data_IF_073343141630
#
_entry.id   IF_073343141630
#
_cell.length_a   1.000
_cell.length_b   1.000
_cell.length_c   1.000
_cell.angle_alpha   90.00
_cell.angle_beta   90.00
_cell.angle_gamma   90.00
#
_symmetry.space_group_name_H-M   'P 1'
#
loop_
_entity.id
_entity.type
_entity.pdbx_description
1 polymer ?
#
# COMPACT_ATOMS: atom_id res chain seq x y z
N UNK A 1 -48.80 32.64 66.99
CA UNK A 1 -47.91 33.33 65.92
C UNK A 1 -47.38 32.16 65.32
N UNK A 2 -48.64 31.25 64.04
CA UNK A 2 -48.09 30.29 63.83
C UNK A 2 -47.85 30.20 61.90
N UNK A 3 -46.67 30.63 61.59
CA UNK A 3 -46.66 30.51 59.95
C UNK A 3 -46.09 29.60 59.58
N UNK A 4 -47.11 29.88 58.79
CA UNK A 4 -47.76 28.41 57.73
C UNK A 4 -46.51 28.86 56.47
N UNK A 5 -45.97 27.83 56.16
CA UNK A 5 -45.02 27.91 54.95
C UNK A 5 -45.86 27.21 54.19
N UNK A 6 -46.53 28.00 53.11
CA UNK A 6 -47.22 27.69 51.67
C UNK A 6 -46.20 26.28 50.97
N UNK A 7 -46.59 25.09 50.69
CA UNK A 7 -45.81 24.11 49.87
C UNK A 7 -46.21 24.50 48.60
N UNK A 8 -45.24 25.23 47.67
CA UNK A 8 -45.28 25.34 46.15
C UNK A 8 -44.94 24.41 45.41
N UNK A 9 -45.93 23.18 45.57
CA UNK A 9 -45.58 22.21 44.24
C UNK A 9 -45.95 22.95 43.10
N UNK A 10 -44.31 23.11 42.18
CA UNK A 10 -43.67 23.13 40.35
C UNK A 10 -43.62 21.96 40.16
N UNK A 11 -44.46 21.17 39.70
CA UNK A 11 -44.19 19.97 38.33
C UNK A 11 -44.02 20.33 37.33
N UNK A 12 -43.16 21.51 36.52
CA UNK A 12 -42.92 21.37 35.25
C UNK A 12 -42.23 20.39 34.59
N UNK A 13 -43.65 19.80 34.34
CA UNK A 13 -42.96 18.35 33.27
C UNK A 13 -42.92 18.78 31.74
N UNK A 14 -41.90 19.29 31.45
CA UNK A 14 -41.39 19.82 30.14
C UNK A 14 -41.24 19.09 28.97
N UNK A 15 -42.54 18.64 28.49
CA UNK A 15 -42.93 17.45 27.53
C UNK A 15 -42.72 18.50 25.84
N UNK A 16 -41.57 18.11 25.60
CA UNK A 16 -41.51 18.92 24.52
C UNK A 16 -41.29 17.81 23.64
N UNK A 17 -42.49 17.48 23.27
CA UNK A 17 -43.00 16.63 21.98
C UNK A 17 -43.22 17.22 20.77
N UNK A 18 -42.06 17.44 19.60
CA UNK A 18 -42.62 18.10 18.63
C UNK A 18 -43.82 17.25 17.91
N UNK A 19 -45.26 17.84 17.84
CA UNK A 19 -46.25 17.17 17.30
C UNK A 19 -46.63 17.68 15.97
N UNK A 20 -45.64 18.39 15.37
CA UNK A 20 -45.60 19.05 13.70
C UNK A 20 -44.13 18.86 13.25
N UNK A 21 -43.66 18.09 13.27
CA UNK A 21 -41.80 17.64 12.42
C UNK A 21 -42.19 17.95 10.98
N UNK A 22 -43.31 18.20 10.27
CA UNK A 22 -42.99 18.77 8.96
C UNK A 22 -42.62 17.65 7.69
N UNK A 23 -42.93 16.38 8.12
CA UNK A 23 -41.92 15.93 7.11
C UNK A 23 -40.36 15.37 7.80
N UNK A 24 -39.75 16.18 8.77
CA UNK A 24 -38.40 16.01 8.96
C UNK A 24 -38.16 14.58 9.29
N UNK A 25 -38.78 13.72 10.17
CA UNK A 25 -38.67 12.84 11.21
C UNK A 25 -38.78 11.31 9.53
N UNK A 26 -39.12 11.30 8.61
CA UNK A 26 -39.40 11.08 7.79
C UNK A 26 -37.99 11.04 6.33
N UNK A 27 -37.60 12.15 6.64
CA UNK A 27 -36.48 12.60 5.96
C UNK A 27 -35.24 12.35 6.45
N UNK A 28 -35.22 12.20 7.60
CA UNK A 28 -34.21 11.85 9.04
C UNK A 28 -34.38 10.01 8.54
N UNK A 29 -35.04 9.45 8.67
CA UNK A 29 -35.31 8.04 8.06
C UNK A 29 -35.00 7.57 6.41
N UNK A 30 -35.10 8.36 5.67
CA UNK A 30 -34.15 8.32 4.57
C UNK A 30 -33.18 8.48 4.25
N UNK A 31 -32.76 9.51 5.04
CA UNK A 31 -31.15 9.89 4.87
C UNK A 31 -30.43 8.79 6.06
N UNK A 32 -30.79 8.37 7.00
CA UNK A 32 -30.27 7.01 7.45
C UNK A 32 -30.44 5.43 6.57
N UNK A 33 -31.26 5.52 6.05
CA UNK A 33 -30.79 4.39 4.62
C UNK A 33 -30.20 4.38 3.73
N UNK A 34 -29.98 5.90 3.42
CA UNK A 34 -28.90 6.06 2.67
C UNK A 34 -27.29 6.09 2.88
N UNK A 35 -27.29 6.22 3.92
CA UNK A 35 -25.87 5.60 4.70
C UNK A 35 -25.86 4.80 5.08
N UNK A 36 -26.75 3.57 5.64
CA UNK A 36 -26.58 2.13 5.95
C UNK A 36 -26.40 1.79 4.00
N UNK A 37 -26.99 2.46 2.88
CA UNK A 37 -26.33 1.38 1.67
C UNK A 37 -24.79 2.34 1.57
N UNK A 38 -24.68 3.15 1.56
CA UNK A 38 -23.14 4.24 1.56
C UNK A 38 -22.68 3.01 1.96
N UNK A 39 -22.94 2.47 3.56
CA UNK A 39 -21.85 1.88 3.93
C UNK A 39 -21.89 0.56 3.73
N UNK A 40 -22.84 -0.09 3.11
CA UNK A 40 -22.84 -1.52 2.44
C UNK A 40 -22.07 -1.27 1.45
N UNK A 41 -21.83 -0.47 0.03
CA UNK A 41 -21.09 -0.21 -0.58
C UNK A 41 -19.71 0.54 -0.38
N UNK A 42 -19.30 0.96 0.62
CA UNK A 42 -18.17 1.18 1.05
C UNK A 42 -17.48 -0.45 1.44
N UNK A 43 -18.31 -0.94 1.99
CA UNK A 43 -17.85 -2.31 2.63
C UNK A 43 -17.42 -3.64 0.97
N UNK A 44 -18.42 -3.16 0.35
CA UNK A 44 -18.19 -4.03 -1.17
C UNK A 44 -16.71 -3.16 -2.27
N UNK A 45 -16.50 -2.12 -1.86
CA UNK A 45 -15.51 -1.42 -2.10
C UNK A 45 -14.08 -2.27 -1.38
N UNK A 46 -14.31 -2.25 -0.33
CA UNK A 46 -13.23 -2.51 0.80
C UNK A 46 -13.08 -4.37 0.09
N UNK A 47 -13.45 -4.97 -0.23
CA UNK A 47 -13.56 -6.63 -0.43
C UNK A 47 -12.85 -6.67 -1.77
N UNK A 48 -13.08 -5.68 -2.72
CA UNK A 48 -12.61 -5.50 -4.35
C UNK A 48 -11.27 -5.41 -4.16
N UNK A 49 -10.81 -4.28 -3.40
CA UNK A 49 -9.72 -3.76 -3.17
C UNK A 49 -8.27 -4.87 -2.46
N UNK A 50 -9.43 -5.22 -1.24
CA UNK A 50 -8.11 -6.51 -1.07
C UNK A 50 -8.03 -7.36 -1.34
N UNK A 51 -8.93 -8.15 -2.31
CA UNK A 51 -8.43 -8.90 -3.77
C UNK A 51 -7.48 -8.35 -4.82
N UNK A 52 -8.02 -7.32 -5.30
CA UNK A 52 -6.81 -6.52 -6.17
C UNK A 52 -5.55 -6.37 -5.38
N UNK A 53 -5.67 -6.06 -4.43
CA UNK A 53 -4.27 -5.85 -3.76
C UNK A 53 -3.33 -7.11 -3.37
N UNK A 54 -4.28 -8.27 -3.24
CA UNK A 54 -3.30 -9.66 -3.39
C UNK A 54 -2.64 -10.04 -4.58
N UNK A 55 -3.63 -10.11 -5.91
CA UNK A 55 -3.83 -9.96 -7.01
C UNK A 55 -2.16 -9.20 -7.39
N UNK A 56 -2.27 -8.11 -7.15
CA UNK A 56 -1.08 -7.16 -7.43
C UNK A 56 0.19 -7.62 -7.14
N UNK A 57 0.12 -8.24 -5.55
CA UNK A 57 1.47 -8.37 -4.99
C UNK A 57 1.52 -10.02 -5.64
N UNK A 58 0.56 -10.65 -5.81
CA UNK A 58 0.98 -12.26 -6.57
C UNK A 58 1.72 -11.39 -8.04
N UNK A 59 1.56 -11.13 -9.06
CA UNK A 59 2.23 -10.28 -9.84
C UNK A 59 3.25 -9.69 -9.90
N UNK A 60 3.52 -8.90 -9.11
CA UNK A 60 4.82 -8.35 -8.94
C UNK A 60 5.76 -8.99 -8.40
N UNK A 61 5.07 -10.26 -7.54
CA UNK A 61 6.29 -11.53 -6.92
C UNK A 61 7.24 -11.96 -8.14
N UNK A 62 6.08 -12.58 -9.20
CA UNK A 62 6.35 -13.07 -10.27
C UNK A 62 7.47 -12.23 -11.19
N UNK A 63 6.65 -11.03 -11.47
CA UNK A 63 7.54 -10.24 -12.03
C UNK A 63 8.79 -9.90 -11.39
N UNK A 64 9.12 -9.69 -10.46
CA UNK A 64 10.58 -9.59 -9.71
C UNK A 64 11.51 -10.56 -9.79
N UNK A 65 10.90 -11.98 -9.44
CA UNK A 65 11.68 -13.25 -9.82
C UNK A 65 11.86 -13.12 -10.96
N UNK A 66 11.44 -12.98 -12.16
CA UNK A 66 12.01 -12.83 -14.03
C UNK A 66 12.91 -12.05 -14.25
N UNK A 67 12.80 -10.69 -13.37
CA UNK A 67 13.56 -9.65 -13.23
C UNK A 67 15.28 -9.98 -12.97
N UNK A 68 14.84 -10.68 -11.50
CA UNK A 68 16.45 -10.63 -11.09
C UNK A 68 16.76 -12.01 -11.54
N UNK A 69 16.20 -13.09 -12.38
CA UNK A 69 16.96 -13.89 -12.94
C UNK A 69 17.84 -13.49 -14.74
N UNK A 70 16.95 -12.47 -14.93
CA UNK A 70 17.45 -11.70 -16.22
C UNK A 70 18.83 -10.77 -15.50
N UNK A 71 18.32 -10.03 -14.40
CA UNK A 71 19.59 -8.90 -13.47
C UNK A 71 20.83 -9.79 -14.18
N UNK A 72 20.50 -11.20 -13.14
CA UNK A 72 21.52 -12.09 -12.82
C UNK A 72 22.73 -12.15 -14.05
N UNK A 73 22.38 -12.62 -15.14
CA UNK A 73 22.61 -13.43 -16.41
C UNK A 73 23.41 -11.91 -17.00
N UNK A 74 22.37 -10.62 -16.81
CA UNK A 74 23.37 -9.42 -17.29
C UNK A 74 24.76 -9.80 -16.20
N UNK A 75 24.68 -9.48 -15.40
CA UNK A 75 25.61 -9.12 -14.01
C UNK A 75 26.48 -9.76 -14.93
N UNK A 76 26.56 -11.68 -15.13
CA UNK A 76 27.51 -12.38 -15.41
C UNK A 76 28.12 -12.27 -16.49
N UNK A 77 27.48 -11.90 -17.62
CA UNK A 77 27.82 -11.26 -19.05
C UNK A 77 28.50 -9.82 -18.76
N UNK A 78 28.41 -8.84 -18.11
CA UNK A 78 29.55 -7.70 -17.82
C UNK A 78 30.50 -8.40 -17.15
N UNK A 79 30.58 -9.03 -16.14
CA UNK A 79 31.57 -9.53 -15.06
C UNK A 79 32.22 -10.36 -16.59
N UNK A 80 32.39 -11.32 -17.36
CA UNK A 80 32.95 -11.44 -18.50
C UNK A 80 33.86 -10.62 -19.47
N UNK A 81 32.81 -9.57 -19.64
CA UNK A 81 33.50 -7.77 -20.13
C UNK A 81 34.09 -7.21 -19.65
N UNK A 82 34.51 -6.90 -18.09
CA UNK A 82 35.08 -6.55 -17.90
C UNK A 82 36.22 -7.47 -17.69
N UNK A 83 36.37 -8.72 -17.45
CA UNK A 83 37.65 -9.47 -17.57
C UNK A 83 38.36 -9.34 -18.97
N UNK A 84 37.72 -9.91 -19.99
CA UNK A 84 38.10 -9.55 -21.47
C UNK A 84 38.98 -7.97 -21.71
N UNK A 85 38.05 -6.87 -21.05
CA UNK A 85 39.16 -6.19 -21.34
C UNK A 85 39.90 -5.64 -20.54
N UNK A 86 40.50 -6.12 -19.32
CA UNK A 86 41.18 -5.88 -18.45
C UNK A 86 43.05 -7.15 -19.06
N UNK A 87 42.14 -8.10 -19.65
CA UNK A 87 42.94 -8.76 -20.27
C UNK A 87 43.69 -8.31 -21.56
N UNK A 88 42.82 -7.54 -22.57
CA UNK A 88 43.11 -6.80 -23.75
C UNK A 88 43.89 -5.70 -23.41
N UNK A 89 43.81 -5.50 -21.92
CA UNK A 89 44.90 -4.10 -21.92
C UNK A 89 46.29 -4.76 -21.11
N UNK A 90 46.13 -5.64 -20.58
CA UNK A 90 47.14 -6.21 -20.11
C UNK A 90 48.22 -6.52 -21.42
N UNK A 91 47.55 -7.03 -22.19
CA UNK A 91 48.60 -7.15 -23.81
C UNK A 91 48.48 -5.67 -24.58
N UNK A 92 48.34 -5.34 -23.83
CA UNK A 92 48.57 -3.90 -24.72
C UNK A 92 47.49 -3.50 -26.18
N UNK A 93 46.53 -4.10 -26.04
CA UNK A 93 45.81 -3.90 -27.59
C UNK A 93 44.49 -3.27 -26.79
N UNK A 94 44.18 -2.67 -25.71
CA UNK A 94 43.21 -1.64 -25.20
C UNK A 94 43.00 -0.52 -24.43
N UNK A 95 42.69 0.46 -24.43
CA UNK A 95 42.87 1.35 -23.69
C UNK A 95 42.33 1.05 -22.26
N UNK A 96 43.58 1.54 -20.98
CA UNK A 96 42.99 1.85 -19.96
C UNK A 96 41.45 2.23 -19.96
N UNK A 97 40.68 3.20 -20.31
CA UNK A 97 39.50 4.06 -20.36
C UNK A 97 38.69 2.31 -20.62
N UNK A 98 38.80 1.68 -21.63
CA UNK A 98 37.96 0.34 -21.86
C UNK A 98 37.71 -0.65 -20.41
N UNK A 99 38.86 -0.63 -19.76
CA UNK A 99 38.54 -1.58 -18.26
C UNK A 99 37.98 -0.52 -17.35
N UNK A 100 37.93 0.56 -17.38
CA UNK A 100 37.25 1.56 -16.33
C UNK A 100 35.66 1.40 -16.62
N UNK A 101 35.37 1.56 -17.92
CA UNK A 101 33.85 1.77 -18.73
C UNK A 101 33.65 0.08 -18.29
N UNK A 102 33.99 -0.97 -18.60
CA UNK A 102 33.98 -2.28 -18.36
C UNK A 102 33.27 -2.82 -16.91
N UNK A 103 34.25 -2.02 -15.87
CA UNK A 103 34.05 -2.02 -14.33
C UNK A 103 32.88 -0.92 -13.93
N UNK A 104 32.77 0.11 -14.54
CA UNK A 104 31.36 0.90 -13.92
C UNK A 104 30.26 0.56 -14.61
N UNK A 105 30.40 -0.28 -15.79
CA UNK A 105 29.28 -0.98 -16.26
C UNK A 105 28.69 -2.17 -15.14
N UNK A 106 29.91 -3.34 -14.78
CA UNK A 106 29.57 -4.36 -14.07
C UNK A 106 29.02 -4.00 -12.51
N UNK A 107 29.24 -2.85 -12.39
CA UNK A 107 29.13 -2.32 -11.14
C UNK A 107 27.83 -1.73 -11.31
N UNK A 108 27.00 -0.99 -12.17
CA UNK A 108 25.75 -0.86 -12.21
C UNK A 108 25.21 -1.93 -12.47
N UNK A 109 25.37 -2.63 -12.92
CA UNK A 109 24.17 -4.14 -13.15
C UNK A 109 24.56 -4.62 -11.94
N UNK A 110 25.16 -4.56 -11.04
CA UNK A 110 25.17 -5.31 -9.44
C UNK A 110 24.51 -4.38 -8.49
N UNK A 111 24.66 -3.40 -8.80
CA UNK A 111 23.73 -2.15 -7.95
C UNK A 111 22.32 -2.28 -8.52
N UNK A 112 21.83 -2.74 -9.05
CA UNK A 112 20.48 -2.68 -9.88
C UNK A 112 19.91 -4.62 -9.57
N UNK A 113 20.46 -5.51 -9.38
CA UNK A 113 20.68 -6.18 -9.29
C UNK A 113 20.30 -6.78 -7.65
N UNK A 114 20.68 -6.20 -6.77
CA UNK A 114 20.45 -5.67 -5.18
C UNK A 114 19.46 -5.27 -5.30
N UNK A 115 19.06 -4.26 -5.96
CA UNK A 115 17.56 -2.86 -5.80
C UNK A 115 16.70 -3.92 -6.21
N UNK A 116 17.01 -4.76 -6.68
CA UNK A 116 15.80 -6.08 -7.72
C UNK A 116 15.24 -7.41 -6.63
N UNK A 117 16.61 -7.19 -5.71
CA UNK A 117 16.23 -8.28 -5.04
C UNK A 117 15.73 -7.80 -3.53
N UNK A 118 15.99 -6.66 -3.37
CA UNK A 118 15.34 -5.80 -2.25
C UNK A 118 13.91 -5.71 -2.52
N UNK A 119 13.44 -5.54 -3.38
CA UNK A 119 12.04 -5.57 -4.29
C UNK A 119 11.04 -6.39 -4.06
N UNK A 120 12.00 -7.51 -4.50
CA UNK A 120 11.63 -9.00 -4.60
C UNK A 120 11.34 -9.28 -3.17
N UNK A 121 11.88 -9.02 -1.76
CA UNK A 121 11.51 -9.10 -0.47
C UNK A 121 10.21 -7.94 0.32
N UNK A 122 10.38 -6.90 -0.52
CA UNK A 122 9.52 -5.89 -0.01
C UNK A 122 7.86 -6.18 -0.67
N UNK A 123 7.99 -7.41 -1.60
CA UNK A 123 6.56 -7.74 -2.35
C UNK A 123 6.18 -8.85 -1.84
N UNK A 124 6.84 -9.78 -0.93
CA UNK A 124 6.84 -10.62 0.15
C UNK A 124 6.02 -10.31 1.03
N UNK A 125 6.53 -9.10 1.71
CA UNK A 125 6.25 -8.71 3.00
C UNK A 125 5.07 -7.91 2.76
N UNK A 126 4.58 -7.14 1.03
CA UNK A 126 3.22 -7.14 0.82
C UNK A 126 2.21 -7.89 1.06
N UNK A 127 2.20 -8.92 0.61
CA UNK A 127 1.94 -10.10 -0.12
C UNK A 127 1.30 -10.75 1.16
N UNK A 128 1.90 -10.39 2.84
CA UNK A 128 2.29 -10.69 3.87
C UNK A 128 1.05 -10.10 4.69
N UNK A 129 1.01 -9.08 4.05
CA UNK A 129 0.08 -7.78 4.56
C UNK A 129 -1.05 -7.69 4.05
N UNK A 130 -1.39 -7.65 2.76
CA UNK A 130 -2.66 -7.82 1.83
C UNK A 130 -2.87 -9.34 2.08
N UNK A 131 -2.98 -10.32 2.79
CA UNK A 131 -3.24 -11.63 3.73
C UNK A 131 -4.08 -11.51 5.27
N UNK A 132 -3.70 -10.41 5.49
CA UNK A 132 -4.09 -9.91 6.83
C UNK A 132 -2.97 -10.05 8.16
N UNK A 133 -1.99 -11.11 7.67
CA UNK A 133 -0.86 -11.08 8.27
C UNK A 133 -0.03 -10.00 9.18
N UNK A 134 0.20 -10.08 10.49
CA UNK A 134 1.25 -8.32 10.84
C UNK A 134 0.28 -8.08 12.27
N UNK A 135 -0.51 -9.47 12.93
CA UNK A 135 -1.19 -9.02 14.30
C UNK A 135 -0.62 -9.45 15.55
#
# INVERSE_FOLDING_TARGET
MTSGKPWVWSAVGQITQPLFAFGKLKRTEQAAVEVYKQQVYAYEQTVIEAFADVEKALVSIETYRKQATRQAQLVLANSRISEMNRELYRNGMSAYLDVIDAERELYASQMQFVEIAVQQYVNYVGLYKALGGGW
#
